data_IF_464146048582
#
_entry.id   IF_464146048582
#
_cell.length_a   1.000
_cell.length_b   1.000
_cell.length_c   1.000
_cell.angle_alpha   90.00
_cell.angle_beta   90.00
_cell.angle_gamma   90.00
#
_symmetry.space_group_name_H-M   'P 1'
#
loop_
_entity.id
_entity.type
_entity.pdbx_description
1 polymer ?
#
# COMPACT_ATOMS: atom_id res chain seq x y z
N UNK A 1 -0.53 -0.50 -16.81
CA UNK A 1 -1.82 -0.56 -16.12
C UNK A 1 -3.24 -0.38 -16.73
N UNK A 2 -4.32 -0.63 -16.68
CA UNK A 2 -5.46 0.02 -17.34
C UNK A 2 -6.23 -0.88 -18.04
N UNK A 3 -6.02 -2.15 -17.92
CA UNK A 3 -7.79 -3.22 -18.19
C UNK A 3 -8.82 -2.18 -18.15
N UNK A 4 -9.35 -2.15 -19.47
CA UNK A 4 -10.55 -1.23 -19.57
C UNK A 4 -11.41 -1.90 -18.61
N UNK A 5 -11.86 -3.22 -18.85
CA UNK A 5 -12.78 -3.61 -18.32
C UNK A 5 -12.97 -3.40 -16.79
N UNK A 6 -11.84 -3.87 -16.15
CA UNK A 6 -11.25 -3.53 -14.52
C UNK A 6 -11.94 -2.34 -13.71
N UNK A 7 -11.59 -1.38 -14.91
CA UNK A 7 -11.94 0.22 -14.63
C UNK A 7 -13.12 0.55 -14.90
N UNK A 8 -14.12 -0.07 -15.95
CA UNK A 8 -15.09 0.29 -16.47
C UNK A 8 -16.49 -0.90 -14.83
N UNK A 9 -15.71 -2.09 -14.30
CA UNK A 9 -16.41 -2.30 -13.22
C UNK A 9 -16.46 -1.37 -12.22
N UNK A 10 -15.06 -1.00 -11.93
CA UNK A 10 -14.73 -0.12 -10.76
C UNK A 10 -15.63 0.91 -10.72
N UNK A 11 -15.73 2.02 -11.58
CA UNK A 11 -17.04 2.94 -12.10
C UNK A 11 -18.44 2.67 -12.10
N UNK A 12 -18.83 1.38 -12.49
CA UNK A 12 -20.10 0.61 -13.08
C UNK A 12 -20.22 0.47 -10.81
N UNK A 13 -19.43 -0.34 -10.32
CA UNK A 13 -20.17 0.13 -8.62
C UNK A 13 -20.45 0.98 -7.75
N UNK A 14 -19.27 2.10 -7.89
CA UNK A 14 -19.45 3.33 -7.51
C UNK A 14 -20.53 4.19 -7.99
N UNK A 15 -21.16 3.80 -9.07
CA UNK A 15 -22.60 4.52 -9.62
C UNK A 15 -23.89 3.63 -9.62
N UNK A 16 -23.76 3.01 -8.35
CA UNK A 16 -24.99 1.98 -8.07
C UNK A 16 -25.34 3.16 -6.54
N UNK A 17 -24.35 3.98 -6.09
CA UNK A 17 -24.95 5.29 -5.52
C UNK A 17 -25.44 6.22 -6.13
N UNK A 18 -25.87 7.18 -5.38
CA UNK A 18 -25.97 8.83 -5.92
C UNK A 18 -24.86 9.63 -5.96
N UNK A 19 -23.64 9.11 -6.54
CA UNK A 19 -22.17 9.88 -6.78
C UNK A 19 -21.46 9.74 -7.93
N UNK A 20 -21.36 10.75 -8.92
CA UNK A 20 -20.25 10.91 -9.99
C UNK A 20 -18.52 10.43 -9.72
N UNK A 21 -18.52 9.46 -11.13
CA UNK A 21 -16.70 9.35 -10.73
C UNK A 21 -16.48 10.66 -11.93
N UNK A 22 -16.02 11.55 -11.22
CA UNK A 22 -14.61 12.83 -11.95
C UNK A 22 -13.66 12.11 -12.88
N UNK A 23 -13.06 11.05 -12.05
CA UNK A 23 -11.70 10.95 -12.73
C UNK A 23 -11.66 9.53 -11.87
N UNK A 24 -10.19 8.73 -12.73
CA UNK A 24 -9.65 7.77 -12.40
C UNK A 24 -8.17 7.56 -11.95
N UNK A 25 -7.37 7.64 -10.77
CA UNK A 25 -6.19 7.41 -10.49
C UNK A 25 -5.85 6.26 -10.11
N UNK A 26 -4.38 5.61 -10.90
CA UNK A 26 -3.07 4.65 -10.54
C UNK A 26 -3.11 4.91 -8.44
N UNK A 27 -3.41 3.98 -7.67
CA UNK A 27 -3.25 4.11 -6.62
C UNK A 27 -1.67 4.56 -6.12
N UNK A 28 -0.92 4.03 -6.20
CA UNK A 28 0.94 4.35 -6.02
C UNK A 28 0.68 5.73 -6.12
N UNK A 29 -0.02 6.48 -7.72
CA UNK A 29 0.43 7.60 -8.43
C UNK A 29 -0.38 8.84 -7.06
N UNK A 30 -1.60 7.98 -6.62
CA UNK A 30 -2.25 8.90 -5.44
C UNK A 30 -1.16 9.01 -4.47
N UNK A 31 -1.11 8.20 -3.27
CA UNK A 31 -0.29 7.95 -2.17
C UNK A 31 1.69 9.10 -2.83
N UNK A 32 1.94 8.80 -3.29
CA UNK A 32 3.05 9.16 -4.13
C UNK A 32 2.80 10.90 -3.93
N UNK A 33 1.55 11.48 -4.00
CA UNK A 33 1.49 12.93 -4.15
C UNK A 33 1.52 13.64 -2.86
N UNK A 34 1.00 12.77 -1.79
CA UNK A 34 1.10 12.80 -0.37
C UNK A 34 2.41 12.31 0.81
N UNK A 35 3.07 11.56 0.36
CA UNK A 35 4.05 10.79 0.70
C UNK A 35 5.13 11.50 0.45
N UNK A 36 5.20 11.63 -0.86
CA UNK A 36 6.85 12.50 -1.33
C UNK A 36 6.57 14.12 -1.49
N UNK A 37 8.22 14.40 -0.76
CA UNK A 37 8.26 15.66 -1.65
C UNK A 37 8.68 16.02 -3.28
N UNK A 38 8.71 17.40 -3.42
CA UNK A 38 9.17 17.73 -4.79
C UNK A 38 10.76 16.92 -4.41
N UNK A 39 11.44 17.69 -3.85
CA UNK A 39 12.92 17.34 -3.95
C UNK A 39 13.30 15.61 -3.69
N UNK A 40 12.47 14.98 -3.16
CA UNK A 40 12.74 13.41 -2.71
C UNK A 40 12.40 12.87 -4.31
N UNK A 41 11.54 13.47 -5.31
CA UNK A 41 10.85 13.07 -6.46
C UNK A 41 12.02 13.21 -7.73
N UNK A 42 12.60 14.44 -7.51
CA UNK A 42 13.65 14.84 -8.14
C UNK A 42 15.14 13.87 -7.69
N UNK A 43 15.68 13.27 -6.62
CA UNK A 43 16.65 12.80 -6.33
C UNK A 43 16.46 10.83 -6.58
N UNK A 44 15.42 11.33 -6.63
CA UNK A 44 14.80 9.74 -7.09
C UNK A 44 14.04 8.67 -6.03
N UNK A 45 13.00 8.75 -5.83
CA UNK A 45 12.51 7.88 -4.64
C UNK A 45 11.57 6.44 -5.17
N UNK A 46 11.40 5.49 -4.30
CA UNK A 46 10.66 4.64 -4.91
C UNK A 46 9.58 4.52 -3.64
N UNK A 47 8.08 4.35 -4.11
CA UNK A 47 6.90 4.54 -3.09
C UNK A 47 6.60 2.68 -3.53
N UNK A 48 6.35 2.31 -2.35
CA UNK A 48 5.70 0.93 -2.30
C UNK A 48 4.30 1.07 -1.34
N UNK A 49 3.24 0.60 -1.92
CA UNK A 49 2.32 0.90 -1.19
C UNK A 49 1.18 -0.71 -0.83
N UNK A 50 1.77 -1.48 0.44
CA UNK A 50 1.35 -2.19 0.70
C UNK A 50 -0.23 -2.36 1.66
N UNK A 51 -0.79 -2.58 0.12
CA UNK A 51 -2.64 -2.96 1.26
C UNK A 51 -2.76 -4.10 1.68
N UNK A 52 -4.51 -4.75 1.57
CA UNK A 52 -4.52 -5.87 1.82
C UNK A 52 -3.90 -7.23 0.93
N UNK A 53 -4.89 -6.75 -0.54
CA UNK A 53 -4.76 -7.79 -1.42
C UNK A 53 -3.47 -7.34 -2.49
N UNK A 54 -3.00 -6.50 -2.64
CA UNK A 54 -2.05 -5.85 -3.66
C UNK A 54 -1.23 -4.78 -2.64
N UNK A 55 0.17 -4.92 -3.66
CA UNK A 55 1.23 -4.12 -3.18
C UNK A 55 1.63 -3.33 -4.74
N UNK A 56 1.31 -2.14 -4.82
CA UNK A 56 1.50 -1.21 -5.81
C UNK A 56 2.60 -0.41 -5.41
N UNK A 57 3.54 -0.20 -6.48
CA UNK A 57 4.82 0.70 -6.77
C UNK A 57 4.95 2.05 -7.42
N UNK A 58 5.52 3.22 -7.36
CA UNK A 58 5.57 4.17 -8.15
C UNK A 58 7.70 4.45 -8.19
N UNK A 59 8.38 4.37 -8.81
CA UNK A 59 9.63 4.83 -8.93
C UNK A 59 9.84 6.25 -9.69
N UNK A 60 9.92 7.42 -9.11
CA UNK A 60 10.28 8.27 -9.65
C UNK A 60 12.20 8.62 -9.86
N UNK A 61 12.49 9.71 -10.73
CA UNK A 61 13.74 10.34 -11.05
C UNK A 61 13.99 11.29 -11.94
N UNK A 62 14.47 12.19 -11.65
CA UNK A 62 14.74 13.46 -12.50
C UNK A 62 12.75 14.53 -12.22
N UNK A 63 12.03 14.07 -11.34
CA UNK A 63 11.20 14.39 -11.23
C UNK A 63 10.01 13.63 -11.78
N UNK A 64 10.49 12.89 -12.29
CA UNK A 64 8.86 11.96 -13.38
C UNK A 64 9.36 10.36 -12.88
N UNK A 65 8.21 10.33 -13.06
CA UNK A 65 7.70 8.82 -12.85
C UNK A 65 8.46 7.72 -13.92
N UNK A 66 9.81 6.84 -13.53
CA UNK A 66 10.00 6.38 -14.65
C UNK A 66 9.83 4.78 -14.52
N UNK A 67 8.98 3.85 -13.63
CA UNK A 67 8.57 2.45 -13.61
C UNK A 67 7.22 2.68 -12.29
N UNK A 68 6.12 1.64 -12.39
CA UNK A 68 5.22 1.73 -11.78
C UNK A 68 4.53 0.77 -12.02
N UNK A 69 4.07 -0.18 -11.08
CA UNK A 69 3.36 -1.66 -11.14
C UNK A 69 2.37 -2.08 -9.77
N UNK A 70 1.94 -3.30 -9.97
CA UNK A 70 1.05 -4.10 -8.98
C UNK A 70 0.94 -5.15 -9.36
N UNK A 71 1.79 -5.89 -7.78
CA UNK A 71 1.43 -7.00 -7.71
C UNK A 71 0.38 -7.62 -6.85
N UNK A 72 -0.29 -8.64 -7.45
CA UNK A 72 -1.16 -9.14 -6.74
C UNK A 72 -0.60 -10.19 -5.40
N UNK A 73 0.08 -9.55 -4.36
CA UNK A 73 0.68 -10.33 -3.18
C UNK A 73 0.42 -8.78 -2.07
N UNK A 74 0.16 -8.72 -0.83
CA UNK A 74 -0.15 -8.22 0.51
C UNK A 74 -0.75 -8.65 1.60
N UNK A 75 -0.86 -7.55 2.83
CA UNK A 75 -1.68 -8.30 4.04
C UNK A 75 -2.28 -9.54 4.08
N UNK A 76 -3.16 -9.72 3.05
CA UNK A 76 -4.24 -10.63 3.10
C UNK A 76 -3.08 -12.17 2.74
N UNK A 77 -2.47 -12.48 2.40
CA UNK A 77 -0.77 -13.42 2.19
C UNK A 77 -0.26 -13.51 3.36
N UNK A 78 -0.01 -12.62 4.03
CA UNK A 78 0.37 -12.55 5.48
C UNK A 78 -0.81 -13.33 6.70
N UNK A 79 -1.96 -12.61 6.29
CA UNK A 79 -3.12 -13.12 7.35
C UNK A 79 -3.46 -14.75 7.36
N UNK A 80 -3.28 -15.10 5.95
CA UNK A 80 -3.54 -16.74 5.25
C UNK A 80 -2.46 -17.51 5.92
N UNK A 81 -1.13 -16.94 6.07
CA UNK A 81 -0.17 -17.94 6.12
C UNK A 81 0.43 -17.95 7.78
N UNK A 82 -0.59 -16.84 8.63
CA UNK A 82 -0.48 -16.94 9.97
C UNK A 82 -1.69 -18.03 10.20
N UNK A 83 -2.79 -18.14 9.70
CA UNK A 83 -3.87 -18.79 9.78
C UNK A 83 -3.34 -20.26 9.61
N UNK A 84 -3.04 -20.67 8.52
CA UNK A 84 -2.28 -21.98 8.04
C UNK A 84 -1.37 -22.77 8.82
N UNK A 85 -0.11 -21.64 9.48
CA UNK A 85 0.83 -22.07 10.16
C UNK A 85 0.40 -22.35 11.72
N UNK A 86 -0.46 -21.25 12.48
CA UNK A 86 -1.02 -20.80 12.93
C UNK A 86 -2.52 -22.05 13.25
N UNK A 87 -2.91 -22.67 12.56
CA UNK A 87 -4.30 -23.22 12.61
C UNK A 87 -5.30 -22.36 13.03
N UNK A 88 -5.28 -21.36 12.95
CA UNK A 88 -6.35 -20.69 13.26
C UNK A 88 -7.42 -19.69 12.46
N UNK A 89 -8.53 -19.38 12.49
CA UNK A 89 -9.27 -19.13 11.76
C UNK A 89 -8.91 -17.52 11.03
N UNK A 90 -9.20 -17.50 10.33
CA UNK A 90 -8.80 -16.02 9.33
C UNK A 90 -8.67 -14.86 9.87
N UNK A 91 -9.64 -14.64 10.53
CA UNK A 91 -10.11 -13.34 11.14
C UNK A 91 -9.02 -13.29 12.49
N UNK A 92 -9.20 -14.22 13.19
CA UNK A 92 -7.94 -14.34 14.50
C UNK A 92 -6.70 -14.38 13.91
N UNK A 93 -6.44 -14.14 12.75
CA UNK A 93 -5.16 -14.41 11.97
C UNK A 93 -4.68 -13.14 12.41
N UNK A 94 -5.94 -12.42 11.00
CA UNK A 94 -5.80 -10.94 11.27
C UNK A 94 -6.13 -9.96 12.26
N UNK A 95 -6.28 -10.40 13.20
CA UNK A 95 -6.17 -9.85 14.73
C UNK A 95 -5.21 -9.81 15.09
N UNK A 96 -4.57 -11.02 15.33
CA UNK A 96 -3.35 -11.20 15.69
C UNK A 96 -1.92 -10.59 14.79
N UNK A 97 -2.24 -10.63 13.64
CA UNK A 97 -0.87 -9.75 12.85
C UNK A 97 -1.41 -8.01 13.43
N UNK A 98 -2.33 -8.07 13.18
CA UNK A 98 -3.08 -6.32 13.40
C UNK A 98 -2.35 -5.79 14.73
N UNK A 99 -2.52 -7.08 16.30
CA UNK A 99 -1.99 -6.60 17.43
C UNK A 99 -1.18 -6.55 17.66
N UNK A 100 -0.14 -8.30 17.63
CA UNK A 100 0.71 -8.52 18.00
C UNK A 100 2.13 -8.87 16.79
N UNK A 101 1.66 -8.48 15.49
CA UNK A 101 2.36 -8.54 14.44
C UNK A 101 4.03 -7.86 14.43
N UNK A 102 4.75 -8.49 14.44
CA UNK A 102 6.25 -8.13 13.79
C UNK A 102 7.25 -9.09 12.80
N UNK A 103 7.92 -8.13 11.63
CA UNK A 103 8.81 -9.03 11.37
C UNK A 103 10.52 -8.78 11.63
N UNK A 104 10.57 -8.71 12.97
CA UNK A 104 11.38 -8.46 13.75
C UNK A 104 11.98 -9.55 14.09
N UNK A 105 12.91 -10.45 13.73
CA UNK A 105 13.32 -11.61 14.60
C UNK A 105 14.35 -11.28 15.93
N UNK A 106 14.12 -12.27 16.15
CA UNK A 106 15.04 -12.63 17.76
C UNK A 106 14.83 -11.35 18.78
N UNK A 107 13.61 -10.56 18.72
CA UNK A 107 13.35 -9.28 19.21
C UNK A 107 12.29 -9.65 20.40
N UNK A 108 12.25 -10.91 20.84
CA UNK A 108 11.05 -11.80 21.56
C UNK A 108 12.16 -12.05 22.69
N UNK A 109 11.17 -12.63 23.96
CA UNK A 109 11.60 -13.81 25.09
C UNK A 109 11.97 -15.21 24.69
N UNK A 110 12.87 -15.97 25.07
CA UNK A 110 12.99 -16.87 24.96
C UNK A 110 11.40 -17.55 25.49
N UNK A 111 10.70 -18.52 24.63
CA UNK A 111 9.30 -18.92 25.64
C UNK A 111 8.53 -17.74 25.82
N UNK A 112 8.32 -16.76 25.14
CA UNK A 112 6.97 -15.42 25.16
C UNK A 112 6.14 -16.19 24.29
N UNK A 113 5.38 -16.09 25.00
CA UNK A 113 4.07 -16.64 24.34
C UNK A 113 2.49 -15.53 24.00
N UNK A 114 1.79 -15.43 22.99
CA UNK A 114 0.70 -15.14 23.19
C UNK A 114 -0.72 -15.62 23.07
N UNK A 115 -1.37 -15.20 24.49
CA UNK A 115 -2.55 -15.81 24.28
C UNK A 115 -3.92 -15.56 23.66
N UNK A 116 -4.07 -16.51 22.53
CA UNK A 116 -5.47 -16.04 21.91
C UNK A 116 -6.80 -16.58 22.73
N UNK A 117 -7.51 -15.65 23.73
CA UNK A 117 -9.12 -16.06 24.37
C UNK A 117 -10.01 -16.86 23.66
N UNK A 118 -10.44 -17.80 24.29
CA UNK A 118 -11.81 -18.39 23.63
C UNK A 118 -12.50 -16.93 23.37
N UNK A 119 -13.39 -17.85 22.58
CA UNK A 119 -14.73 -17.04 22.02
C UNK A 119 -15.18 -17.61 21.10
N UNK A 120 -16.70 -17.87 20.70
CA UNK A 120 -17.22 -17.90 19.25
C UNK A 120 -17.08 -19.35 18.79
N UNK A 121 -16.90 -20.42 19.58
CA UNK A 121 -16.22 -21.65 19.49
C UNK A 121 -15.07 -22.15 19.00
N UNK A 122 -13.93 -21.00 19.76
CA UNK A 122 -12.79 -21.24 19.71
C UNK A 122 -12.19 -21.56 20.96
N UNK A 123 -11.70 -22.76 21.00
CA UNK A 123 -10.92 -23.13 22.57
C UNK A 123 -9.99 -22.53 22.83
N UNK A 124 -9.29 -20.87 22.55
CA UNK A 124 -8.42 -20.20 23.18
C UNK A 124 -6.80 -21.19 22.27
N UNK A 125 -6.00 -20.10 22.39
CA UNK A 125 -4.59 -20.83 21.73
C UNK A 125 -3.76 -19.64 22.56
N UNK A 126 -2.51 -21.02 22.73
CA UNK A 126 -1.41 -19.83 23.20
C UNK A 126 -0.45 -20.42 21.98
N UNK A 127 0.35 -19.39 21.58
CA UNK A 127 1.14 -19.04 20.40
C UNK A 127 2.26 -18.57 21.07
N UNK A 128 3.46 -19.66 20.53
CA UNK A 128 4.96 -18.61 20.30
C UNK A 128 5.14 -17.30 19.59
N UNK A 129 5.52 -16.41 20.43
CA UNK A 129 5.95 -14.97 19.53
C UNK A 129 6.83 -14.74 18.35
N UNK A 130 7.87 -16.17 18.73
CA UNK A 130 9.26 -16.36 17.80
C UNK A 130 8.09 -17.15 16.66
N UNK A 131 7.35 -17.32 16.98
CA UNK A 131 6.77 -18.47 16.10
C UNK A 131 5.90 -17.49 14.40
N UNK A 132 5.62 -16.55 16.04
CA UNK A 132 4.06 -15.79 14.84
C UNK A 132 5.17 -14.63 14.04
N UNK A 133 6.33 -14.18 14.55
CA UNK A 133 7.39 -13.24 13.85
C UNK A 133 7.89 -14.34 12.75
N UNK A 134 7.85 -15.31 12.66
CA UNK A 134 9.03 -15.79 11.58
C UNK A 134 8.08 -15.96 10.58
N UNK A 135 6.40 -16.67 10.88
CA UNK A 135 5.66 -16.45 9.39
C UNK A 135 5.39 -15.12 9.21
N UNK A 136 5.22 -14.01 9.55
CA UNK A 136 5.03 -12.59 9.40
C UNK A 136 6.49 -12.44 8.25
N UNK A 137 7.78 -12.57 9.10
CA UNK A 137 9.19 -12.27 8.04
C UNK A 137 9.32 -12.94 6.90
N UNK A 138 9.15 -14.15 6.84
CA UNK A 138 9.33 -15.17 5.76
C UNK A 138 8.23 -14.69 4.84
N UNK A 139 7.17 -14.08 4.93
CA UNK A 139 6.32 -14.06 3.80
C UNK A 139 6.71 -12.63 3.78
N UNK A 140 6.74 -11.40 4.32
CA UNK A 140 7.09 -10.10 3.99
C UNK A 140 8.33 -9.93 3.17
N UNK A 141 9.39 -10.90 3.10
CA UNK A 141 10.31 -11.02 2.48
C UNK A 141 10.12 -11.77 1.30
N UNK A 142 9.47 -12.49 1.23
CA UNK A 142 8.95 -13.10 -0.05
C UNK A 142 8.50 -11.97 -0.83
N UNK A 143 7.13 -11.09 -0.27
CA UNK A 143 6.59 -9.88 -1.30
C UNK A 143 7.65 -9.05 -1.69
N UNK A 144 8.82 -8.90 -0.64
CA UNK A 144 9.86 -7.55 -1.29
C UNK A 144 10.84 -7.93 -2.18
N UNK A 145 11.03 -9.09 -2.30
CA UNK A 145 12.21 -9.80 -3.27
C UNK A 145 11.38 -9.95 -4.12
N UNK A 146 9.88 -10.23 -4.50
CA UNK A 146 9.19 -9.89 -5.16
C UNK A 146 9.07 -8.96 -6.44
N UNK A 147 8.46 -7.52 -5.43
CA UNK A 147 8.96 -6.28 -5.75
C UNK A 147 10.27 -6.34 -6.57
N UNK A 148 11.43 -6.59 -5.89
CA UNK A 148 12.61 -5.97 -5.74
C UNK A 148 13.14 -6.73 -7.27
N UNK A 149 12.95 -8.15 -7.68
CA UNK A 149 13.10 -8.67 -8.97
C UNK A 149 12.09 -7.74 -10.14
N UNK A 150 11.14 -7.82 -10.07
CA UNK A 150 9.85 -6.61 -10.55
C UNK A 150 10.83 -5.49 -11.16
N UNK A 151 11.34 -4.68 -10.30
CA UNK A 151 12.01 -3.76 -10.02
C UNK A 151 13.48 -3.46 -11.39
N UNK A 152 14.06 -4.58 -10.88
CA UNK A 152 15.37 -5.50 -11.42
C UNK A 152 15.08 -5.40 -12.94
N UNK A 153 13.78 -5.68 -13.00
CA UNK A 153 13.67 -5.88 -15.15
C UNK A 153 14.03 -4.32 -15.65
N UNK A 154 13.88 -3.72 -15.21
CA UNK A 154 14.46 -2.02 -15.91
C UNK A 154 15.21 -1.43 -14.79
N UNK A 155 16.06 -0.99 -15.76
CA UNK A 155 17.39 0.11 -14.63
C UNK A 155 17.66 0.75 -13.77
N UNK A 156 16.33 1.40 -13.69
CA UNK A 156 15.79 2.49 -12.65
C UNK A 156 16.11 2.84 -11.79
N UNK A 157 16.42 1.15 -11.11
CA UNK A 157 16.56 1.17 -9.70
C UNK A 157 17.79 1.84 -9.00
N UNK A 158 18.71 2.10 -9.79
CA UNK A 158 19.94 2.39 -9.70
C UNK A 158 20.06 4.14 -9.33
N UNK A 159 19.09 4.71 -9.52
CA UNK A 159 18.46 6.09 -9.40
C UNK A 159 17.81 6.70 -8.30
N UNK A 160 17.91 5.46 -7.04
CA UNK A 160 17.13 5.48 -5.94
C UNK A 160 18.13 6.66 -5.00
N UNK A 161 17.99 7.66 -5.06
CA UNK A 161 18.98 8.81 -4.46
C UNK A 161 18.39 9.03 -2.94
N UNK A 162 17.03 9.24 -2.85
CA UNK A 162 16.28 9.73 -1.53
C UNK A 162 15.88 8.34 -1.22
N UNK A 163 15.77 6.80 -1.35
CA UNK A 163 15.71 5.71 -1.04
C UNK A 163 13.92 5.26 -1.11
N UNK A 164 13.19 4.50 -0.18
CA UNK A 164 12.48 4.22 0.05
C UNK A 164 11.43 4.34 0.65
N UNK A 165 9.97 4.88 0.66
CA UNK A 165 8.98 4.76 1.07
C UNK A 165 7.49 4.02 1.36
N UNK A 166 7.63 3.55 2.20
CA UNK A 166 6.56 2.59 2.37
C UNK A 166 5.42 2.96 3.36
N UNK A 167 4.08 2.50 2.36
CA UNK A 167 2.80 3.13 2.78
C UNK A 167 1.83 1.86 2.74
N UNK A 168 0.60 2.36 2.87
CA UNK A 168 -0.56 1.23 3.28
C UNK A 168 -0.62 0.79 4.80
N UNK A 169 -1.54 0.04 4.96
CA UNK A 169 -2.02 -0.69 5.82
C UNK A 169 -0.98 -1.57 6.47
N UNK A 170 0.23 -2.17 5.63
CA UNK A 170 0.70 -3.58 6.20
C UNK A 170 1.72 -2.71 6.49
N UNK A 171 2.55 -1.30 6.34
CA UNK A 171 3.21 -0.53 6.69
C UNK A 171 2.85 0.09 7.80
N UNK A 172 2.46 -0.77 8.89
CA UNK A 172 1.98 -0.74 10.47
C UNK A 172 2.97 -1.81 10.80
N UNK A 173 3.67 -2.69 10.47
CA UNK A 173 3.95 -4.53 10.43
C UNK A 173 5.16 -3.47 11.19
N UNK A 174 5.60 -3.89 12.67
CA UNK A 174 6.80 -3.28 12.90
C UNK A 174 8.07 -4.20 12.29
N UNK A 175 9.02 -3.32 11.54
CA UNK A 175 10.29 -3.79 11.59
C UNK A 175 10.37 -3.49 9.70
N UNK A 176 9.13 -3.34 9.43
CA UNK A 176 8.86 -4.17 7.84
C UNK A 176 10.44 -2.98 6.91
N UNK A 177 10.37 -1.60 7.43
CA UNK A 177 11.32 -0.76 6.89
C UNK A 177 13.27 -1.24 6.72
N UNK A 178 12.99 -1.98 8.21
CA UNK A 178 14.08 -2.51 8.66
C UNK A 178 14.46 -3.65 7.05
N UNK A 179 13.47 -4.47 7.15
CA UNK A 179 13.38 -5.99 6.39
C UNK A 179 13.45 -5.22 4.70
N UNK A 180 12.85 -3.63 4.56
CA UNK A 180 13.20 -3.45 3.39
C UNK A 180 14.53 -2.95 3.06
N UNK A 181 15.03 -2.37 3.93
CA UNK A 181 16.27 -1.66 3.69
C UNK A 181 17.62 -3.21 3.36
N UNK A 182 17.01 -4.23 4.02
CA UNK A 182 18.09 -5.19 4.06
C UNK A 182 18.34 -6.13 2.49
N UNK A 183 16.62 -6.18 1.97
CA UNK A 183 16.45 -6.70 1.06
C UNK A 183 16.93 -5.94 -0.39
N UNK A 184 16.68 -4.73 -0.10
CA UNK A 184 17.13 -3.86 -1.31
C UNK A 184 18.15 -3.19 -1.18
N UNK A 185 18.73 -3.11 -0.23
CA UNK A 185 20.46 -2.89 0.40
C UNK A 185 20.28 -1.13 0.38
N UNK A 186 19.42 -0.75 0.61
CA UNK A 186 19.19 1.09 0.11
C UNK A 186 18.21 1.55 1.19
N UNK A 187 18.34 2.65 1.93
CA UNK A 187 17.18 3.25 2.86
C UNK A 187 16.05 3.06 2.49
N UNK A 188 15.33 2.58 3.67
CA UNK A 188 13.59 2.42 3.87
C UNK A 188 13.07 3.20 5.16
N UNK A 189 11.79 3.65 4.78
CA UNK A 189 11.48 4.67 5.67
C UNK A 189 9.73 3.73 5.56
N UNK A 190 8.91 3.80 7.12
CA UNK A 190 7.89 3.92 6.39
C UNK A 190 6.82 5.31 6.88
N UNK A 191 6.55 5.95 5.74
CA UNK A 191 5.92 7.13 5.22
C UNK A 191 4.36 7.28 4.82
N UNK A 192 3.90 8.22 5.10
CA UNK A 192 2.30 8.56 5.93
C UNK A 192 2.45 10.19 4.77
N UNK A 193 1.11 10.62 4.63
CA UNK A 193 0.38 11.90 3.92
C UNK A 193 1.01 12.61 4.75
N UNK A 194 2.14 13.46 4.02
CA UNK A 194 2.39 15.16 4.66
C UNK A 194 1.40 16.15 4.66
N UNK A 195 0.40 16.28 4.95
CA UNK A 195 -0.82 17.31 5.28
C UNK A 195 0.05 18.87 5.61
N UNK A 196 -0.64 19.78 4.86
CA UNK A 196 -0.05 20.88 5.25
C UNK A 196 -1.27 21.35 6.71
N UNK A 197 -0.56 21.63 8.10
CA UNK A 197 -1.77 22.66 8.91
C UNK A 197 -2.85 21.77 9.24
N UNK A 198 -2.70 21.00 10.20
CA UNK A 198 -4.04 20.98 11.66
C UNK A 198 -5.29 20.10 11.23
N UNK A 199 -4.91 18.63 10.76
CA UNK A 199 -5.49 17.66 10.70
C UNK A 199 -4.76 16.83 11.49
N UNK A 200 -5.33 15.96 12.94
CA UNK A 200 -5.25 14.70 13.55
C UNK A 200 -4.91 13.53 13.39
N UNK A 201 -4.21 13.36 13.93
CA UNK A 201 -3.38 11.95 13.96
C UNK A 201 -4.19 10.72 12.99
N UNK A 202 -5.28 10.52 12.71
CA UNK A 202 -5.85 10.07 11.17
C UNK A 202 -5.52 10.05 10.12
N UNK A 203 -4.27 11.08 9.63
CA UNK A 203 -3.60 11.82 8.32
C UNK A 203 -2.29 11.01 8.46
N UNK A 204 -1.51 10.81 9.95
CA UNK A 204 -0.71 10.20 9.99
C UNK A 204 -0.25 8.33 9.85
N UNK A 205 -1.74 7.96 9.75
CA UNK A 205 -2.17 6.34 9.18
C UNK A 205 -1.75 5.87 8.10
N UNK A 206 -0.69 5.47 7.65
CA UNK A 206 -0.51 4.94 6.53
C UNK A 206 -1.37 4.50 5.53
N UNK A 207 -2.54 3.55 6.36
CA UNK A 207 -3.04 3.15 5.36
C UNK A 207 -4.34 3.96 4.50
N UNK A 208 -4.30 5.35 4.59
CA UNK A 208 -5.46 6.73 4.28
C UNK A 208 -4.26 7.35 2.64
N UNK A 209 -3.30 7.06 2.69
CA UNK A 209 -2.28 7.65 1.88
C UNK A 209 -3.05 7.61 0.51
N UNK A 210 -3.28 6.60 0.09
CA UNK A 210 -4.35 6.29 -1.10
C UNK A 210 -5.30 7.82 -0.96
N UNK A 211 -5.85 7.70 -0.41
CA UNK A 211 -7.52 8.57 -0.44
C UNK A 211 -7.08 9.94 0.22
N UNK A 212 -5.79 9.99 0.68
CA UNK A 212 -5.88 11.83 0.98
C UNK A 212 -5.09 11.98 -0.23
N UNK A 213 -4.11 11.29 -1.25
CA UNK A 213 -3.61 11.44 -2.29
C UNK A 213 -5.02 11.35 -3.41
N UNK A 214 -5.83 10.87 -3.19
CA UNK A 214 -6.82 11.24 -4.35
C UNK A 214 -7.73 12.50 -4.28
N UNK A 215 -7.19 13.06 -3.02
CA UNK A 215 -8.17 14.43 -2.87
C UNK A 215 -7.49 15.45 -3.51
N UNK A 216 -5.89 15.09 -3.12
CA UNK A 216 -4.74 16.45 -3.33
C UNK A 216 -4.73 16.26 -4.89
N UNK A 217 -4.78 15.14 -5.69
CA UNK A 217 -5.17 15.17 -7.09
C UNK A 217 -6.16 15.61 -7.65
N UNK A 218 -7.45 15.75 -6.48
CA UNK A 218 -8.37 16.71 -7.58
C UNK A 218 -8.35 17.86 -7.20
N UNK A 219 -7.78 18.58 -6.13
CA UNK A 219 -7.58 20.28 -5.90
C UNK A 219 -6.47 20.12 -6.73
N UNK A 220 -5.70 19.96 -7.14
CA UNK A 220 -4.29 19.75 -8.20
C UNK A 220 -5.42 20.48 -9.63
N UNK A 221 -6.16 18.99 -10.26
CA UNK A 221 -6.76 19.17 -11.64
C UNK A 221 -7.72 20.32 -11.30
N UNK A 222 -8.09 20.72 -10.38
CA UNK A 222 -9.30 21.96 -10.31
C UNK A 222 -8.48 23.10 -10.59
N UNK A 223 -7.48 23.80 -9.86
CA UNK A 223 -6.51 24.47 -9.85
C UNK A 223 -6.67 24.47 -11.91
N UNK A 224 -6.06 23.76 -12.46
CA UNK A 224 -5.34 23.74 -13.83
C UNK A 224 -7.04 23.70 -14.65
N UNK A 225 -7.87 23.25 -14.62
CA UNK A 225 -9.28 23.97 -15.60
C UNK A 225 -9.47 25.14 -15.44
N UNK A 226 -9.32 25.89 -16.03
CA UNK A 226 -10.13 27.27 -16.37
C UNK A 226 -12.20 26.67 -16.38
N UNK A 227 -12.40 27.69 -15.29
CA UNK A 227 -13.92 27.09 -14.77
C UNK A 227 -14.54 27.01 -16.37
N UNK A 228 -14.90 25.64 -16.50
CA UNK A 228 -15.67 25.40 -17.71
C UNK A 228 -16.95 24.86 -17.42
N UNK A 229 -18.19 25.42 -17.46
CA UNK A 229 -19.62 25.16 -17.34
C UNK A 229 -20.00 23.60 -17.60
N UNK A 230 -19.86 22.76 -16.95
CA UNK A 230 -20.11 21.58 -17.45
C UNK A 230 -21.59 21.38 -18.23
N UNK A 231 -21.08 20.74 -19.64
CA UNK A 231 -21.93 20.53 -20.61
C UNK A 231 -21.97 20.55 -21.66
N UNK A 232 -20.78 19.36 -22.35
CA UNK A 232 -21.06 18.63 -23.19
C UNK A 232 -20.17 17.81 -23.89
N UNK A 233 -18.91 17.36 -23.86
CA UNK A 233 -17.54 16.65 -23.89
C UNK A 233 -18.34 15.20 -23.77
N UNK A 234 -18.73 14.73 -23.01
CA UNK A 234 -19.05 13.44 -22.71
C UNK A 234 -20.36 12.64 -23.89
N UNK A 235 -20.73 14.16 -24.17
CA UNK A 235 -21.87 13.37 -25.64
C UNK A 235 -21.36 12.99 -27.05
N UNK A 236 -19.91 12.96 -27.15
CA UNK A 236 -18.87 13.05 -28.49
C UNK A 236 -18.06 11.66 -28.30
N UNK A 237 -18.39 11.12 -27.48
CA UNK A 237 -17.11 9.69 -27.45
C UNK A 237 -18.10 8.74 -27.23
N UNK A 238 -19.42 8.56 -26.77
CA UNK A 238 -20.76 7.45 -26.83
C UNK A 238 -21.77 7.74 -27.77
N UNK A 239 -21.48 8.57 -28.78
CA UNK A 239 -22.62 8.49 -29.93
C UNK A 239 -22.01 7.82 -31.67
N UNK A 240 -20.87 7.11 -31.50
CA UNK A 240 -20.00 6.61 -32.68
C UNK A 240 -20.67 5.16 -32.63
N UNK A 241 -21.75 4.32 -32.24
CA UNK A 241 -22.18 3.22 -32.64
C UNK A 241 -23.54 3.50 -32.68
N UNK A 242 -24.27 3.46 -33.52
CA UNK A 242 -25.12 3.48 -34.27
C UNK A 242 -25.20 2.24 -35.24
#
# INVERSE_FOLDING_TARGET
HGVRTRIQNTIRCVKELPLDVEDVVFGALASAQVVLTPHQKDLGALVIDIGGGTSDYILYADGVVKQSGCLAVGGDHITNDISMGLRIPMARAEKLKIEEGSCVLGNCLPGETILLKDDSGFAGKEIERETLNTIIHLRLQENLELLKRRLEEEPFINYLGAGIFITGGCSLLNGIDHLAQEIFEMPAHVAHAQTASGLTSAVENPQFSTAIGLIKYAQAVQTDRPRRRFGRIFGKLFSGMR
#
